data_IF_754470118403
#
_entry.id   IF_754470118403
#
_cell.length_a   1.000
_cell.length_b   1.000
_cell.length_c   1.000
_cell.angle_alpha   90.00
_cell.angle_beta   90.00
_cell.angle_gamma   90.00
#
_symmetry.space_group_name_H-M   'P 1'
#
loop_
_entity.id
_entity.type
_entity.pdbx_description
1 polymer ?
#
# COMPACT_ATOMS: atom_id res chain seq x y z
N UNK A 1 -0.29 91.88 33.76
CA UNK A 1 -0.53 90.31 33.96
C UNK A 1 -1.61 90.10 33.12
N UNK A 2 -2.97 90.37 33.27
CA UNK A 2 -4.14 89.99 32.66
C UNK A 2 -4.61 89.57 31.66
N UNK A 3 -3.68 89.90 30.72
CA UNK A 3 -4.12 89.76 29.11
C UNK A 3 -3.10 88.78 28.54
N UNK A 4 -2.31 88.24 29.36
CA UNK A 4 -1.43 86.91 28.77
C UNK A 4 -2.50 85.64 29.35
N UNK A 5 -2.94 86.15 30.46
CA UNK A 5 -3.87 84.66 30.89
C UNK A 5 -4.80 84.50 30.21
N UNK A 6 -5.33 85.84 29.48
CA UNK A 6 -6.71 85.52 28.64
C UNK A 6 -6.03 85.14 27.30
N UNK A 7 -5.62 85.22 26.81
CA UNK A 7 -4.77 84.53 25.67
C UNK A 7 -4.31 83.30 25.56
N UNK A 8 -3.91 82.94 26.79
CA UNK A 8 -3.89 81.25 27.30
C UNK A 8 -5.07 80.67 27.16
N UNK A 9 -6.21 81.02 27.64
CA UNK A 9 -7.26 80.51 27.69
C UNK A 9 -8.30 80.19 26.42
N UNK A 10 -7.90 81.32 25.56
CA UNK A 10 -8.19 80.86 24.55
C UNK A 10 -8.11 80.21 23.73
N UNK A 11 -6.49 79.71 23.35
CA UNK A 11 -5.54 79.10 22.95
C UNK A 11 -5.81 77.64 23.16
N UNK A 12 -6.11 77.38 24.15
CA UNK A 12 -6.82 75.78 25.25
C UNK A 12 -8.22 75.94 24.35
N UNK A 13 -9.03 76.77 24.50
CA UNK A 13 -10.34 76.31 24.33
C UNK A 13 -10.24 76.13 22.61
N UNK A 14 -9.51 76.93 21.85
CA UNK A 14 -9.25 76.51 20.28
C UNK A 14 -8.89 75.36 20.10
N UNK A 15 -8.10 74.53 20.90
CA UNK A 15 -7.08 73.41 20.37
C UNK A 15 -8.07 72.14 21.04
N UNK A 16 -8.82 72.45 22.11
CA UNK A 16 -9.63 71.65 22.89
C UNK A 16 -10.92 71.38 21.25
N UNK A 17 -11.06 72.66 20.57
CA UNK A 17 -12.52 72.52 20.01
C UNK A 17 -12.13 71.78 18.87
N UNK A 18 -10.69 71.78 18.87
CA UNK A 18 -10.33 71.25 17.35
C UNK A 18 -9.81 69.78 17.49
N UNK A 19 -9.55 69.12 18.70
CA UNK A 19 -9.88 67.99 19.38
C UNK A 19 -10.83 67.06 19.07
N UNK A 20 -12.01 67.77 19.72
CA UNK A 20 -13.32 67.71 19.77
C UNK A 20 -13.90 67.26 17.99
N UNK A 21 -13.61 68.37 17.24
CA UNK A 21 -14.23 67.97 15.80
C UNK A 21 -13.48 66.29 14.80
N UNK A 22 -12.09 66.14 15.33
CA UNK A 22 -11.14 65.25 14.92
C UNK A 22 -11.71 64.18 16.26
N UNK A 23 -12.27 63.82 16.92
CA UNK A 23 -12.76 62.89 17.96
C UNK A 23 -13.86 62.25 17.07
N UNK A 24 -14.89 63.50 16.34
CA UNK A 24 -16.25 63.09 15.73
C UNK A 24 -15.74 62.65 14.51
N UNK A 25 -15.08 62.99 14.24
CA UNK A 25 -14.63 62.42 12.80
C UNK A 25 -14.04 61.47 12.66
N UNK A 26 -13.41 60.72 13.86
CA UNK A 26 -12.41 59.36 14.20
C UNK A 26 -13.63 58.41 14.41
N UNK A 27 -14.76 59.03 14.94
CA UNK A 27 -16.23 58.08 15.72
C UNK A 27 -16.84 57.40 14.38
N UNK A 28 -16.69 58.49 13.85
CA UNK A 28 -17.78 58.29 12.32
C UNK A 28 -17.02 57.44 11.26
N UNK A 29 -15.61 57.70 10.97
CA UNK A 29 -14.97 56.43 10.41
C UNK A 29 -14.87 55.30 11.46
N UNK A 30 -14.88 54.71 11.94
CA UNK A 30 -14.66 54.06 13.23
C UNK A 30 -16.33 53.27 12.90
N UNK A 31 -17.57 53.89 12.89
CA UNK A 31 -18.27 52.87 12.58
C UNK A 31 -18.57 52.96 11.38
N UNK A 32 -18.18 53.60 10.60
CA UNK A 32 -18.22 53.49 9.06
C UNK A 32 -17.16 51.99 8.56
N UNK A 33 -16.08 51.64 9.33
CA UNK A 33 -15.30 50.53 8.89
C UNK A 33 -15.70 49.44 9.44
N UNK A 34 -16.77 49.61 11.35
CA UNK A 34 -17.21 48.55 11.36
C UNK A 34 -18.62 48.02 10.92
N UNK A 35 -18.77 48.76 10.35
CA UNK A 35 -20.30 48.39 9.67
C UNK A 35 -19.74 47.64 8.33
N UNK A 36 -18.53 48.06 7.15
CA UNK A 36 -18.21 47.28 6.15
C UNK A 36 -17.45 45.85 6.44
N UNK A 37 -16.81 45.63 8.19
CA UNK A 37 -16.27 44.55 8.22
C UNK A 37 -17.30 43.53 8.34
N UNK A 38 -18.37 44.22 9.46
CA UNK A 38 -19.45 43.54 9.65
C UNK A 38 -20.03 42.91 7.77
N UNK A 39 -20.51 43.90 7.29
CA UNK A 39 -21.04 43.16 6.12
C UNK A 39 -20.17 42.04 5.08
N UNK A 40 -18.84 42.33 4.95
CA UNK A 40 -17.80 41.52 4.47
C UNK A 40 -17.74 40.30 5.49
N UNK A 41 -17.55 40.66 6.44
CA UNK A 41 -17.47 39.11 7.33
C UNK A 41 -19.00 38.31 6.61
N UNK A 42 -20.17 38.84 6.91
CA UNK A 42 -21.15 38.12 6.71
C UNK A 42 -21.59 37.92 5.62
N UNK A 43 -21.40 38.19 4.26
CA UNK A 43 -20.89 37.66 3.03
C UNK A 43 -20.11 36.88 3.03
N UNK A 44 -18.80 37.01 3.65
CA UNK A 44 -17.86 35.63 3.36
C UNK A 44 -18.52 34.37 4.41
N UNK A 45 -19.34 34.66 5.19
CA UNK A 45 -19.80 33.41 6.31
C UNK A 45 -20.66 33.08 5.07
N UNK A 46 -21.89 33.26 4.46
CA UNK A 46 -22.73 33.07 3.69
C UNK A 46 -22.12 32.53 2.29
N UNK A 47 -20.93 32.60 2.28
CA UNK A 47 -20.65 31.78 0.82
C UNK A 47 -19.82 30.61 1.66
N UNK A 48 -19.23 30.67 2.79
CA UNK A 48 -18.47 29.34 3.31
C UNK A 48 -20.13 28.05 3.62
N UNK A 49 -21.06 28.79 4.18
CA UNK A 49 -22.19 27.83 4.51
C UNK A 49 -22.92 27.34 3.34
N UNK A 50 -22.68 28.18 2.14
CA UNK A 50 -22.69 27.71 0.84
C UNK A 50 -21.85 26.49 0.33
N UNK A 51 -20.55 26.90 0.35
CA UNK A 51 -19.73 25.67 0.01
C UNK A 51 -19.70 24.49 0.36
N UNK A 52 -20.45 24.70 2.05
CA UNK A 52 -19.72 23.40 3.00
C UNK A 52 -21.46 22.53 2.40
N UNK A 53 -22.54 22.82 2.05
CA UNK A 53 -23.92 22.39 1.36
C UNK A 53 -23.28 21.39 0.70
N UNK A 54 -22.37 22.22 -0.25
CA UNK A 54 -22.42 21.21 -1.80
C UNK A 54 -21.39 20.39 -1.46
N UNK A 55 -20.10 20.48 -0.18
CA UNK A 55 -19.74 19.28 0.44
C UNK A 55 -20.23 18.25 0.75
N UNK A 56 -20.93 18.90 1.79
CA UNK A 56 -21.84 17.86 2.39
C UNK A 56 -22.99 16.48 1.55
N UNK A 57 -23.29 17.39 0.22
CA UNK A 57 -24.06 16.65 -0.79
C UNK A 57 -22.79 16.04 -1.38
N UNK A 58 -21.95 16.44 -1.62
CA UNK A 58 -21.07 15.20 -2.57
C UNK A 58 -20.48 14.44 -1.51
N UNK A 59 -20.35 14.65 -0.37
CA UNK A 59 -19.91 13.58 0.40
C UNK A 59 -20.95 12.46 1.15
N UNK A 60 -22.38 12.59 0.90
CA UNK A 60 -23.75 12.06 0.78
C UNK A 60 -23.57 11.21 -0.69
N UNK A 61 -23.25 11.82 -1.75
CA UNK A 61 -23.28 10.74 -3.09
C UNK A 61 -22.14 9.94 -2.65
N UNK A 62 -20.81 10.56 -2.40
CA UNK A 62 -19.21 9.14 -2.36
C UNK A 62 -19.74 8.42 -1.47
N UNK A 63 -20.75 8.62 -0.35
CA UNK A 63 -21.24 7.34 0.59
C UNK A 63 -21.82 6.44 -0.03
N UNK A 64 -23.05 6.91 -0.96
CA UNK A 64 -23.83 5.74 -1.64
C UNK A 64 -22.84 4.72 -2.64
N UNK A 65 -22.20 5.73 -3.33
CA UNK A 65 -21.32 4.80 -4.02
C UNK A 65 -20.28 3.82 -3.65
N UNK A 66 -19.94 3.83 -2.64
CA UNK A 66 -19.04 3.06 -1.78
C UNK A 66 -19.71 2.25 -1.28
N UNK A 67 -20.86 2.46 -0.93
CA UNK A 67 -21.78 1.37 -0.43
C UNK A 67 -22.19 0.29 -1.48
N UNK A 68 -22.57 0.49 -2.43
CA UNK A 68 -23.31 0.34 -4.11
C UNK A 68 -21.83 -0.65 -4.13
N UNK A 69 -20.57 -0.46 -4.47
CA UNK A 69 -19.28 -0.94 -5.07
C UNK A 69 -19.25 -1.70 -4.01
N UNK A 70 -19.22 -2.06 -2.88
CA UNK A 70 -18.35 -2.98 -1.83
C UNK A 70 -19.36 -3.88 -1.52
N UNK A 71 -21.09 -3.54 -1.98
CA UNK A 71 -21.86 -4.68 -1.66
C UNK A 71 -21.46 -5.25 -2.92
N UNK A 72 -21.73 -5.27 -4.21
CA UNK A 72 -21.35 -5.73 -5.37
C UNK A 72 -20.04 -6.62 -5.27
N UNK A 73 -19.13 -6.06 -4.69
CA UNK A 73 -17.84 -6.92 -4.63
C UNK A 73 -17.52 -7.73 -3.91
N UNK A 74 -18.47 -7.75 -2.72
CA UNK A 74 -18.97 -8.92 -2.02
C UNK A 74 -19.68 -9.83 -2.57
N UNK A 75 -20.69 -9.59 -3.21
CA UNK A 75 -21.16 -10.89 -3.90
C UNK A 75 -20.36 -11.11 -5.09
N UNK A 76 -20.06 -10.55 -5.60
CA UNK A 76 -18.93 -11.69 -6.48
C UNK A 76 -17.73 -12.03 -6.15
N UNK A 77 -17.32 -12.09 -4.95
CA UNK A 77 -16.56 -12.66 -4.12
C UNK A 77 -17.12 -13.68 -3.50
N UNK A 78 -18.28 -13.84 -3.03
CA UNK A 78 -19.07 -14.78 -2.28
C UNK A 78 -19.56 -16.37 -3.48
N UNK A 79 -20.16 -15.65 -4.88
CA UNK A 79 -20.06 -16.55 -5.42
C UNK A 79 -18.49 -17.15 -6.50
N UNK A 80 -17.61 -16.40 -6.21
CA UNK A 80 -16.36 -17.39 -6.29
C UNK A 80 -16.29 -18.14 -5.13
N UNK A 81 -16.42 -17.70 -3.88
CA UNK A 81 -16.18 -19.02 -2.84
C UNK A 81 -17.55 -19.99 -2.95
N UNK A 82 -18.62 -19.99 -3.29
CA UNK A 82 -19.30 -20.93 -3.79
C UNK A 82 -18.40 -22.22 -4.89
N UNK A 83 -17.73 -21.21 -5.70
CA UNK A 83 -17.42 -22.11 -7.16
C UNK A 83 -16.55 -22.81 -6.65
N UNK A 84 -15.43 -22.20 -5.98
CA UNK A 84 -14.54 -22.93 -5.04
C UNK A 84 -14.85 -24.42 -4.05
N UNK A 85 -15.65 -23.77 -3.55
CA UNK A 85 -15.99 -24.61 -2.19
C UNK A 85 -16.40 -26.12 -3.37
N UNK A 86 -17.27 -25.90 -4.15
CA UNK A 86 -17.84 -27.02 -4.90
C UNK A 86 -16.87 -27.43 -5.81
N UNK A 87 -15.53 -26.92 -5.95
CA UNK A 87 -14.73 -27.52 -6.77
C UNK A 87 -13.70 -28.25 -6.01
N UNK A 88 -13.80 -28.18 -4.57
CA UNK A 88 -12.47 -28.47 -3.52
C UNK A 88 -13.28 -29.96 -3.36
N UNK A 89 -14.83 -29.61 -3.16
CA UNK A 89 -15.53 -30.93 -2.45
C UNK A 89 -15.25 -31.72 -3.92
N UNK A 90 -15.45 -31.98 -5.84
CA UNK A 90 -14.87 -32.20 -6.02
C UNK A 90 -13.96 -32.88 -6.67
N UNK A 91 -12.74 -32.39 -6.03
CA UNK A 91 -11.38 -32.76 -5.72
C UNK A 91 -11.00 -33.83 -4.89
N UNK A 92 -11.33 -33.22 -3.07
CA UNK A 92 -11.81 -34.55 -2.53
C UNK A 92 -12.75 -35.75 -3.18
N UNK A 93 -13.52 -35.63 -3.79
CA UNK A 93 -14.02 -37.31 -4.04
C UNK A 93 -13.11 -37.53 -4.82
N UNK A 94 -12.81 -37.01 -5.67
CA UNK A 94 -11.97 -37.65 -7.13
C UNK A 94 -10.29 -37.94 -6.12
N UNK A 95 -9.88 -37.58 -5.19
CA UNK A 95 -8.43 -37.98 -4.46
C UNK A 95 -9.11 -39.41 -3.85
N UNK A 96 -10.36 -39.58 -3.06
CA UNK A 96 -10.49 -40.96 -2.85
C UNK A 96 -10.80 -41.61 -3.08
N UNK A 97 -11.22 -41.62 -4.70
CA UNK A 97 -11.56 -43.00 -5.67
C UNK A 97 -9.61 -43.20 -6.21
N UNK A 98 -9.10 -42.12 -6.27
CA UNK A 98 -7.67 -42.82 -6.87
C UNK A 98 -6.72 -43.59 -5.84
N UNK A 99 -7.11 -43.24 -4.60
CA UNK A 99 -6.80 -43.80 -3.26
C UNK A 99 -7.24 -45.21 -3.10
N UNK A 100 -8.24 -46.01 -3.38
CA UNK A 100 -9.59 -46.91 -3.79
C UNK A 100 -8.59 -47.99 -5.11
N UNK A 101 -8.30 -46.90 -6.15
CA UNK A 101 -7.74 -47.69 -7.20
C UNK A 101 -6.48 -48.35 -7.74
N UNK A 102 -5.63 -47.70 -6.31
CA UNK A 102 -4.34 -48.58 -6.50
C UNK A 102 -4.23 -49.55 -5.44
N UNK A 103 -5.27 -49.51 -4.43
CA UNK A 103 -4.84 -50.51 -3.23
C UNK A 103 -5.54 -52.27 -3.91
N UNK A 104 -6.74 -51.97 -5.21
CA UNK A 104 -6.87 -53.06 -5.89
C UNK A 104 -6.42 -53.88 -6.57
N UNK A 105 -5.52 -52.78 -7.58
CA UNK A 105 -4.04 -53.43 -8.07
C UNK A 105 -2.61 -54.28 -7.62
N UNK A 106 -2.61 -54.00 -6.10
CA UNK A 106 -1.20 -54.59 -4.89
C UNK A 106 -1.35 -56.01 -4.57
N UNK A 107 -2.97 -56.59 -4.72
CA UNK A 107 -3.28 -57.86 -4.31
C UNK A 107 -2.80 -58.91 -5.04
N UNK A 108 -2.40 -59.00 -6.04
CA UNK A 108 -2.18 -59.78 -6.99
C UNK A 108 -0.25 -60.23 -7.58
N UNK A 109 0.35 -59.72 -6.69
CA UNK A 109 1.66 -59.93 -6.36
C UNK A 109 1.54 -60.96 -5.64
N UNK A 110 2.20 -62.38 -5.54
CA UNK A 110 2.50 -63.38 -4.20
C UNK A 110 4.00 -62.82 -3.89
N UNK A 111 4.54 -62.90 -2.68
CA UNK A 111 5.49 -62.35 -2.09
C UNK A 111 6.28 -63.37 -2.16
N UNK A 112 7.75 -63.53 -3.71
CA UNK A 112 8.65 -63.44 -3.15
C UNK A 112 9.71 -63.26 -2.56
N UNK A 113 10.51 -64.34 -1.86
CA UNK A 113 11.73 -64.01 -0.66
C UNK A 113 12.79 -64.13 -1.54
N UNK A 114 13.26 -62.56 -1.64
CA UNK A 114 14.35 -62.02 -1.99
C UNK A 114 15.62 -62.03 -1.01
N UNK A 115 16.06 -62.93 -1.15
CA UNK A 115 17.89 -63.04 -0.33
C UNK A 115 18.21 -61.37 -0.65
N UNK A 116 18.82 -60.80 0.20
CA UNK A 116 19.47 -59.81 0.51
C UNK A 116 21.07 -60.51 0.44
N UNK A 117 21.51 -60.25 -0.49
CA UNK A 117 22.98 -59.74 -0.80
C UNK A 117 23.86 -58.67 -1.10
N UNK A 118 24.60 -57.47 -0.76
CA UNK A 118 24.58 -56.11 -0.75
C UNK A 118 25.63 -55.81 -2.17
N UNK A 119 25.04 -55.25 -3.23
CA UNK A 119 25.33 -55.24 -4.10
C UNK A 119 25.27 -53.36 -4.16
N UNK A 120 26.65 -52.76 -3.72
CA UNK A 120 27.28 -51.26 -4.32
C UNK A 120 26.83 -51.45 -5.52
N UNK A 121 25.46 -50.59 -5.66
CA UNK A 121 24.98 -50.29 -6.85
C UNK A 121 25.02 -48.62 -7.01
N UNK A 122 26.01 -48.22 -7.25
CA UNK A 122 26.50 -46.24 -7.56
C UNK A 122 25.75 -46.36 -8.74
N UNK A 123 24.44 -45.66 -9.15
CA UNK A 123 23.91 -45.25 -10.31
C UNK A 123 23.98 -43.51 -9.90
N UNK A 124 24.32 -43.00 -10.42
CA UNK A 124 24.36 -42.40 -10.50
C UNK A 124 23.94 -41.23 -11.99
N UNK A 125 22.25 -41.12 -11.42
CA UNK A 125 21.59 -39.89 -12.71
C UNK A 125 20.63 -39.27 -11.56
N UNK A 126 21.09 -38.37 -11.40
CA UNK A 126 20.99 -37.26 -10.95
C UNK A 126 20.38 -36.21 -12.15
N UNK A 127 18.97 -35.71 -11.66
CA UNK A 127 18.71 -34.75 -13.34
C UNK A 127 19.37 -33.80 -12.66
N UNK A 128 19.75 -32.81 -13.88
CA UNK A 128 20.49 -32.17 -13.95
C UNK A 128 19.49 -30.85 -13.54
N UNK A 129 19.38 -30.39 -12.17
CA UNK A 129 18.53 -29.37 -11.51
C UNK A 129 19.56 -28.45 -11.22
N UNK A 130 19.40 -27.23 -12.75
CA UNK A 130 20.09 -26.06 -12.63
C UNK A 130 20.49 -25.43 -11.31
N UNK A 131 21.31 -24.83 -10.48
CA UNK A 131 21.62 -24.48 -9.27
C UNK A 131 21.14 -23.24 -9.18
N UNK A 132 20.99 -22.63 -8.81
CA UNK A 132 20.28 -21.25 -8.23
C UNK A 132 21.21 -20.74 -7.68
N UNK A 133 21.87 -19.78 -8.40
CA UNK A 133 23.07 -18.20 -7.78
C UNK A 133 22.23 -18.10 -6.37
N UNK A 134 23.31 -17.57 -5.57
CA UNK A 134 23.34 -16.58 -4.55
C UNK A 134 23.01 -15.17 -4.64
N UNK A 135 22.17 -14.47 -3.87
CA UNK A 135 21.36 -13.14 -4.22
C UNK A 135 21.90 -12.63 -3.17
N UNK A 136 22.79 -11.35 -2.97
CA UNK A 136 23.49 -10.65 -1.86
C UNK A 136 22.89 -9.13 -1.59
N UNK A 137 21.89 -8.78 -3.04
CA UNK A 137 22.04 -7.63 -2.87
C UNK A 137 22.75 -6.62 -3.55
N UNK A 138 23.50 -6.99 -4.23
CA UNK A 138 24.62 -6.29 -4.78
C UNK A 138 24.32 -5.94 -6.56
N UNK A 139 24.21 -7.42 -7.10
CA UNK A 139 23.60 -7.32 -8.38
C UNK A 139 21.90 -6.47 -8.73
N UNK A 140 21.49 -6.19 -9.79
CA UNK A 140 20.24 -5.68 -10.13
C UNK A 140 19.35 -6.37 -9.76
N UNK A 141 18.07 -6.21 -8.95
CA UNK A 141 17.30 -6.84 -9.03
C UNK A 141 16.22 -7.81 -9.81
N UNK A 142 16.25 -6.89 -11.32
CA UNK A 142 15.66 -6.97 -12.36
C UNK A 142 16.16 -8.32 -12.99
N UNK A 143 17.96 -8.04 -13.09
CA UNK A 143 18.83 -9.26 -13.56
C UNK A 143 18.53 -10.54 -12.47
N UNK A 144 18.56 -10.37 -11.65
CA UNK A 144 18.21 -11.44 -11.05
C UNK A 144 16.96 -12.43 -11.01
N UNK A 145 15.43 -11.35 -11.04
CA UNK A 145 14.99 -11.72 -10.91
C UNK A 145 14.53 -12.85 -12.57
N UNK A 146 14.71 -12.04 -13.58
CA UNK A 146 14.96 -13.38 -15.01
C UNK A 146 16.06 -13.90 -15.06
N UNK A 147 16.51 -14.16 -14.44
CA UNK A 147 17.59 -15.79 -13.88
C UNK A 147 17.19 -16.46 -13.39
N UNK A 148 16.69 -15.91 -12.05
CA UNK A 148 15.68 -16.91 -11.31
C UNK A 148 14.50 -17.19 -12.32
N UNK A 149 13.35 -16.72 -12.98
CA UNK A 149 12.00 -17.08 -13.66
C UNK A 149 12.83 -18.63 -15.06
N UNK A 150 14.34 -17.96 -15.68
CA UNK A 150 14.42 -19.19 -16.59
C UNK A 150 15.15 -20.22 -15.81
N UNK A 151 15.42 -20.19 -14.27
CA UNK A 151 15.94 -21.36 -14.10
C UNK A 151 14.72 -21.96 -13.05
N UNK A 152 13.82 -21.42 -12.80
CA UNK A 152 12.41 -21.80 -12.04
C UNK A 152 11.85 -22.71 -13.54
N UNK A 153 11.60 -21.79 -14.76
CA UNK A 153 11.02 -22.99 -15.91
C UNK A 153 11.47 -24.13 -16.20
N UNK A 154 13.19 -24.21 -16.21
CA UNK A 154 14.08 -24.99 -16.48
C UNK A 154 13.77 -26.23 -15.50
N UNK A 155 13.81 -25.64 -14.37
CA UNK A 155 13.60 -26.63 -13.42
C UNK A 155 11.87 -27.69 -12.76
N UNK A 156 11.43 -26.82 -13.73
CA UNK A 156 9.61 -27.13 -13.16
C UNK A 156 8.57 -26.89 -11.86
N UNK A 157 9.78 -26.58 -10.73
CA UNK A 157 9.21 -26.01 -9.73
C UNK A 157 7.78 -25.55 -9.77
N UNK A 158 7.58 -26.16 -8.49
CA UNK A 158 6.00 -25.78 -7.46
C UNK A 158 5.83 -24.22 -7.04
N UNK A 159 5.38 -23.63 -7.33
CA UNK A 159 5.26 -22.03 -6.23
C UNK A 159 5.68 -22.21 -5.15
N UNK A 160 5.27 -23.13 -4.41
CA UNK A 160 5.82 -23.33 -2.76
C UNK A 160 7.43 -23.76 -2.78
N UNK A 161 7.92 -24.79 -3.91
CA UNK A 161 9.29 -24.79 -3.99
C UNK A 161 9.99 -23.87 -4.73
N UNK A 162 9.10 -22.76 -5.46
CA UNK A 162 9.84 -21.00 -5.55
C UNK A 162 10.22 -20.49 -4.61
N UNK A 163 9.66 -20.46 -3.70
CA UNK A 163 9.52 -19.01 -2.53
C UNK A 163 10.72 -20.13 -1.72
N UNK A 164 10.10 -21.46 -1.22
CA UNK A 164 11.64 -21.29 -0.35
C UNK A 164 13.18 -21.45 -0.95
N UNK A 165 12.95 -21.76 -2.15
CA UNK A 165 14.36 -22.07 -2.77
C UNK A 165 14.63 -20.56 -2.84
N UNK A 166 13.97 -19.07 -3.93
CA UNK A 166 14.56 -17.43 -3.48
C UNK A 166 14.57 -17.37 -1.93
N UNK A 167 13.98 -17.44 -1.11
CA UNK A 167 14.12 -17.73 -0.05
C UNK A 167 15.76 -17.68 0.75
N UNK A 168 16.00 -19.54 0.38
CA UNK A 168 17.16 -20.04 0.58
C UNK A 168 18.44 -19.42 -0.17
N UNK A 169 17.99 -18.66 -1.42
CA UNK A 169 19.39 -18.15 -1.78
C UNK A 169 19.52 -16.64 -1.37
N UNK A 170 18.93 -16.18 -0.71
CA UNK A 170 18.94 -14.88 -0.23
C UNK A 170 20.28 -14.83 1.10
N UNK A 171 21.15 -14.25 0.81
CA UNK A 171 22.54 -13.91 1.57
C UNK A 171 22.74 -12.74 2.22
N UNK A 172 23.31 -12.21 3.13
CA UNK A 172 24.23 -10.66 3.19
C UNK A 172 22.50 -9.74 3.04
N UNK A 173 22.94 -8.57 3.07
CA UNK A 173 21.84 -7.42 3.26
C UNK A 173 20.36 -8.39 2.42
N UNK A 174 20.30 -8.95 1.12
CA UNK A 174 19.12 -9.65 0.74
C UNK A 174 18.46 -10.30 2.11
N UNK A 175 19.18 -11.32 3.23
CA UNK A 175 18.19 -11.78 3.78
C UNK A 175 17.88 -11.24 4.64
N UNK A 176 18.15 -9.84 5.11
CA UNK A 176 17.14 -9.06 6.05
C UNK A 176 16.02 -8.93 5.88
N UNK A 177 15.53 -9.23 4.84
CA UNK A 177 14.30 -9.09 3.81
C UNK A 177 13.46 -10.54 4.52
N UNK A 178 14.10 -11.08 4.67
CA UNK A 178 13.15 -12.52 5.81
C UNK A 178 13.29 -12.07 7.10
N UNK A 179 13.43 -11.18 7.16
CA UNK A 179 13.48 -11.02 9.11
C UNK A 179 12.23 -9.58 9.16
N UNK A 180 12.00 -8.77 7.87
CA UNK A 180 11.34 -7.71 7.89
C UNK A 180 9.49 -8.29 7.70
N UNK A 181 9.62 -9.53 6.94
CA UNK A 181 8.48 -10.10 6.76
C UNK A 181 7.53 -11.15 7.63
N UNK A 182 6.51 -10.93 8.09
CA UNK A 182 6.07 -12.14 9.19
C UNK A 182 5.88 -13.84 8.33
N UNK A 183 6.19 -14.50 9.75
CA UNK A 183 6.68 -16.35 9.21
C UNK A 183 5.52 -17.02 8.28
N UNK A 184 4.58 -16.70 7.79
CA UNK A 184 3.63 -16.65 6.92
C UNK A 184 3.83 -16.55 5.62
N UNK A 185 4.56 -14.66 5.77
CA UNK A 185 4.56 -14.35 4.02
C UNK A 185 6.24 -15.16 3.32
N UNK A 186 6.58 -15.47 4.48
CA UNK A 186 8.53 -15.77 4.08
C UNK A 186 8.77 -16.88 3.16
N UNK A 187 6.93 -17.44 2.79
CA UNK A 187 7.54 -18.65 1.91
C UNK A 187 5.89 -18.09 0.50
N UNK A 188 5.39 -16.88 0.78
CA UNK A 188 4.74 -16.92 -0.20
C UNK A 188 5.69 -15.87 -0.81
N UNK A 189 5.98 -16.68 -2.35
CA UNK A 189 6.74 -16.28 -3.22
C UNK A 189 6.39 -14.56 -3.57
N UNK A 190 4.96 -14.03 -3.73
CA UNK A 190 4.84 -12.93 -4.28
C UNK A 190 5.24 -11.87 -3.11
N UNK A 191 5.13 -11.88 -2.24
CA UNK A 191 5.52 -11.24 -0.80
C UNK A 191 6.96 -11.16 -0.87
N UNK A 192 7.49 -12.22 -0.87
CA UNK A 192 9.24 -11.73 -0.89
C UNK A 192 9.43 -10.86 -2.41
N UNK A 193 9.03 -11.30 -3.30
CA UNK A 193 9.56 -10.41 -4.45
C UNK A 193 8.87 -8.77 -4.41
N UNK A 194 7.73 -8.61 -3.64
CA UNK A 194 7.43 -7.44 -3.43
C UNK A 194 8.70 -6.89 -2.45
N UNK A 195 8.75 -7.24 -1.20
CA UNK A 195 9.65 -6.94 -0.13
C UNK A 195 11.44 -6.54 -0.65
N UNK A 196 11.93 -7.81 -1.68
CA UNK A 196 12.72 -7.78 -2.41
C UNK A 196 13.00 -6.39 -3.15
N UNK A 197 12.08 -6.35 -4.23
CA UNK A 197 11.68 -4.88 -4.99
C UNK A 197 11.40 -3.75 -4.60
N UNK A 198 10.67 -3.74 -3.10
CA UNK A 198 10.76 -2.18 -2.68
C UNK A 198 12.19 -2.07 -2.14
N UNK A 199 13.30 -2.86 -1.58
CA UNK A 199 14.52 -2.83 -0.84
C UNK A 199 15.72 -2.75 -2.05
N UNK A 200 15.97 -3.53 -3.45
CA UNK A 200 16.80 -3.88 -4.29
C UNK A 200 16.40 -2.76 -5.19
N UNK A 201 15.39 -2.94 -5.38
CA UNK A 201 14.53 -2.38 -7.50
C UNK A 201 14.56 -0.91 -7.28
N UNK A 202 14.37 -0.17 -6.08
CA UNK A 202 14.53 1.71 -6.32
C UNK A 202 15.76 2.00 -6.87
N UNK A 203 16.72 0.78 -6.08
CA UNK A 203 18.27 1.46 -6.33
C UNK A 203 18.62 2.06 -7.64
N UNK A 204 18.08 1.63 -8.60
CA UNK A 204 18.56 1.81 -10.21
C UNK A 204 17.56 2.64 -11.20
N UNK A 205 16.33 3.28 -10.39
CA UNK A 205 15.53 4.30 -11.12
C UNK A 205 15.79 6.12 -11.48
N UNK A 206 17.32 5.97 -11.16
CA UNK A 206 17.98 7.18 -11.28
C UNK A 206 19.20 8.08 -11.94
N UNK A 207 18.69 6.71 -12.85
CA UNK A 207 20.01 7.33 -13.88
C UNK A 207 19.59 7.12 -15.49
N UNK A 208 18.87 7.80 -15.18
CA UNK A 208 18.22 7.91 -16.93
C UNK A 208 17.21 9.20 -17.19
N UNK A 209 17.88 10.30 -16.21
CA UNK A 209 17.31 11.92 -16.42
C UNK A 209 18.82 12.57 -16.71
N UNK A 210 20.05 12.39 -17.79
CA UNK A 210 20.73 13.40 -18.56
C UNK A 210 21.11 12.58 -19.38
N UNK A 211 20.89 12.65 -20.90
CA UNK A 211 21.17 12.55 -21.75
C UNK A 211 20.87 13.80 -23.06
N UNK A 212 21.19 14.77 -23.67
CA UNK A 212 20.48 15.88 -24.47
C UNK A 212 19.46 15.78 -25.08
#
# INVERSE_FOLDING_TARGET
>A
MENGQEETEKGQEDLKNSLEKKIDTVEEKINSVEEKITLKVEEKIAVVDEKIAVVEEKIAVVDERIKEQVEVRIEGVAENFSLISLRVEDLEKKLLVCTNKNESKFLSSSPVPVSMSPVPVSVTASPVSVKLSTYDGKTNWAVYKTQFSIIFEANGWTEGAKACQLAASLRGQADEVLQTLPNIQRLNLKSLYNALHLRFGQKYSKDSTHVC
#
